data_IF_039633129648
#
_entry.id   IF_039633129648
#
_cell.length_a   1.000
_cell.length_b   1.000
_cell.length_c   1.000
_cell.angle_alpha   90.00
_cell.angle_beta   90.00
_cell.angle_gamma   90.00
#
_symmetry.space_group_name_H-M   'P 1'
#
loop_
_entity.id
_entity.type
_entity.pdbx_description
1 polymer ?
#
# COMPACT_ATOMS: atom_id res chain seq x y z
N UNK A 1 0.46 -5.15 10.19
CA UNK A 1 -0.80 -4.37 9.23
C UNK A 1 -1.42 -3.26 10.07
N UNK A 2 -1.55 -1.49 9.86
CA UNK A 2 -2.33 -1.03 10.39
C UNK A 2 -3.82 -0.35 9.48
N UNK A 3 -4.58 -0.29 9.92
CA UNK A 3 -5.60 0.33 8.95
C UNK A 3 -6.37 1.33 10.04
N UNK A 4 -6.48 3.16 9.46
CA UNK A 4 -7.04 3.98 10.35
C UNK A 4 -7.39 5.32 9.26
N UNK A 5 -8.02 5.94 9.85
CA UNK A 5 -8.48 7.11 9.16
C UNK A 5 -6.61 8.02 8.83
N UNK A 6 -7.10 8.83 7.38
CA UNK A 6 -5.64 9.69 7.43
C UNK A 6 -5.87 10.87 8.49
N UNK A 7 -6.44 11.67 9.11
CA UNK A 7 -6.58 12.26 10.69
C UNK A 7 -5.95 11.76 11.89
N UNK A 8 -5.22 10.43 11.30
CA UNK A 8 -4.77 9.52 12.65
C UNK A 8 -3.29 9.23 12.56
N UNK A 9 -3.31 9.65 10.97
CA UNK A 9 -1.56 9.12 10.54
C UNK A 9 -0.76 9.53 11.57
N UNK A 10 -0.81 10.47 12.15
CA UNK A 10 0.34 11.56 12.86
C UNK A 10 0.46 10.71 14.33
N UNK A 11 -0.54 9.55 14.61
CA UNK A 11 -0.67 8.92 15.69
C UNK A 11 0.88 7.49 15.99
N UNK A 12 0.88 6.99 14.57
CA UNK A 12 1.69 6.31 14.24
C UNK A 12 3.20 6.68 13.84
N UNK A 13 3.70 8.14 13.70
CA UNK A 13 4.85 8.27 13.85
C UNK A 13 5.89 7.91 14.44
N UNK A 14 5.70 7.39 15.34
CA UNK A 14 7.02 6.92 16.49
C UNK A 14 7.08 5.23 15.76
N UNK A 15 6.59 5.34 14.95
CA UNK A 15 7.09 2.98 14.44
C UNK A 15 7.50 3.57 12.97
N UNK A 16 7.91 4.33 12.65
CA UNK A 16 9.21 4.77 11.68
C UNK A 16 9.52 5.96 11.01
N UNK A 17 10.68 6.49 11.45
CA UNK A 17 11.55 7.71 11.48
C UNK A 17 11.23 8.54 10.32
N UNK A 18 10.99 7.81 9.28
CA UNK A 18 10.19 8.72 7.93
C UNK A 18 8.68 9.01 8.02
N UNK A 19 7.90 8.52 8.71
CA UNK A 19 6.42 8.77 9.21
C UNK A 19 6.37 10.10 9.14
N UNK A 20 6.72 10.97 9.99
CA UNK A 20 6.57 12.03 10.02
C UNK A 20 6.71 12.84 8.74
N UNK A 21 7.64 12.65 7.70
CA UNK A 21 7.69 13.52 6.51
C UNK A 21 6.40 13.11 5.80
N UNK A 22 6.03 11.83 6.00
CA UNK A 22 4.72 11.25 4.76
C UNK A 22 3.81 12.10 5.76
N UNK A 23 3.45 12.23 7.02
CA UNK A 23 2.23 13.05 7.47
C UNK A 23 2.51 15.01 7.12
N UNK A 24 3.35 14.97 6.86
CA UNK A 24 3.71 16.06 6.65
C UNK A 24 3.60 16.55 4.96
N UNK A 25 3.96 15.66 4.15
CA UNK A 25 3.60 15.47 2.63
C UNK A 25 1.91 15.80 2.59
N UNK A 26 1.68 14.80 3.15
CA UNK A 26 0.23 14.85 3.03
C UNK A 26 -0.34 16.16 3.48
N UNK A 27 -0.18 16.77 4.63
CA UNK A 27 -1.11 17.92 4.86
C UNK A 27 -0.62 18.67 3.89
N UNK A 28 0.95 19.00 3.48
CA UNK A 28 0.98 19.83 2.92
C UNK A 28 0.52 20.11 1.02
N UNK A 29 -0.07 19.02 0.78
CA UNK A 29 -0.52 18.36 -1.07
C UNK A 29 -1.68 18.05 -0.55
N UNK A 30 -2.37 17.93 -1.57
CA UNK A 30 -3.57 17.60 -2.14
C UNK A 30 -3.42 16.18 -3.40
N UNK A 31 -3.02 15.03 -2.69
CA UNK A 31 -2.89 13.57 -3.22
C UNK A 31 -3.86 13.12 -4.58
N UNK A 32 -4.66 13.87 -4.43
CA UNK A 32 -5.94 13.71 -5.34
C UNK A 32 -5.28 14.30 -6.88
N UNK A 33 -5.05 15.74 -6.68
CA UNK A 33 -4.41 16.75 -7.86
C UNK A 33 -2.99 16.32 -8.19
N UNK A 34 -2.06 15.72 -7.49
CA UNK A 34 -0.53 15.49 -7.93
C UNK A 34 -0.89 14.20 -9.20
N UNK A 35 0.15 14.67 -10.37
CA UNK A 35 0.21 13.91 -11.47
C UNK A 35 0.44 12.42 -11.07
N UNK A 36 0.65 11.55 -12.04
CA UNK A 36 0.43 9.92 -12.23
C UNK A 36 1.93 9.95 -12.34
N UNK A 37 2.94 9.19 -11.29
CA UNK A 37 4.10 8.77 -11.78
C UNK A 37 4.58 8.79 -9.82
N UNK A 38 6.30 8.49 -9.44
CA UNK A 38 6.83 8.75 -8.71
C UNK A 38 7.32 10.42 -8.39
N UNK A 39 6.68 10.98 -6.85
CA UNK A 39 6.84 11.82 -6.63
C UNK A 39 7.99 11.70 -5.41
N UNK A 40 9.15 11.84 -5.16
CA UNK A 40 10.20 11.87 -4.27
C UNK A 40 10.08 13.03 -3.08
N UNK A 41 9.74 12.38 -2.00
CA UNK A 41 9.74 13.04 -0.65
C UNK A 41 11.35 13.35 -0.17
N UNK A 42 11.76 11.88 0.31
CA UNK A 42 13.30 11.90 0.37
C UNK A 42 13.67 11.29 -0.56
N UNK A 43 14.86 11.09 -1.10
CA UNK A 43 15.77 10.87 -2.45
C UNK A 43 16.44 9.34 -1.59
N UNK A 44 15.73 8.48 -2.64
CA UNK A 44 16.35 7.23 -2.29
C UNK A 44 15.37 6.32 -1.21
N UNK A 45 14.99 7.30 -0.27
CA UNK A 45 14.29 6.30 0.64
C UNK A 45 12.77 6.48 0.62
N UNK A 46 11.86 7.44 0.73
CA UNK A 46 11.09 7.94 0.78
C UNK A 46 10.15 8.47 -0.79
N UNK A 47 9.23 7.83 -1.14
CA UNK A 47 8.66 8.80 -2.61
C UNK A 47 6.92 8.44 -2.09
N UNK A 48 6.45 8.70 -3.25
CA UNK A 48 4.78 8.45 -3.07
C UNK A 48 4.98 8.46 -4.81
N UNK A 49 4.06 6.73 -5.31
CA UNK A 49 3.41 6.82 -6.31
C UNK A 49 1.97 7.01 -6.43
N UNK A 50 1.49 7.76 -7.23
CA UNK A 50 0.15 8.53 -7.36
C UNK A 50 0.11 7.30 -9.01
N UNK A 51 -1.01 6.70 -9.48
CA UNK A 51 -1.34 5.75 -10.08
C UNK A 51 -2.84 5.25 -9.79
N UNK A 52 -3.46 5.16 -11.36
CA UNK A 52 -4.85 5.15 -11.36
C UNK A 52 -4.78 3.41 -11.53
N UNK A 53 -5.18 2.55 -10.59
CA UNK A 53 -5.25 1.17 -10.79
C UNK A 53 -6.60 0.78 -11.38
N UNK A 54 -6.52 -0.54 -12.68
CA UNK A 54 -7.85 -1.34 -12.71
C UNK A 54 -8.10 -2.46 -11.73
N UNK A 55 -9.36 -2.13 -11.08
CA UNK A 55 -9.56 -2.85 -10.21
C UNK A 55 -9.99 -4.21 -10.65
N UNK A 56 -9.73 -5.71 -9.38
CA UNK A 56 -9.46 -7.01 -9.84
C UNK A 56 -10.50 -7.41 -9.00
N UNK A 57 -10.93 -8.73 -9.44
CA UNK A 57 -11.17 -9.25 -8.52
C UNK A 57 -10.45 -10.48 -7.68
N UNK A 58 -10.54 -11.14 -6.21
CA UNK A 58 -9.85 -11.39 -5.45
C UNK A 58 -9.40 -12.72 -6.06
N UNK A 59 -9.38 -13.11 -7.46
CA UNK A 59 -8.99 -14.35 -7.44
C UNK A 59 -8.07 -13.62 -8.53
N UNK A 60 -7.89 -12.42 -9.32
CA UNK A 60 -6.82 -11.88 -10.12
C UNK A 60 -5.97 -11.44 -9.60
N UNK A 61 -6.23 -11.07 -8.29
CA UNK A 61 -5.36 -9.92 -7.71
C UNK A 61 -4.20 -10.97 -7.08
N UNK A 62 -2.99 -9.91 -6.85
CA UNK A 62 -1.77 -10.97 -6.97
C UNK A 62 -1.15 -10.94 -5.06
N UNK A 63 -0.60 -11.40 -4.61
CA UNK A 63 -0.48 -11.46 -3.01
C UNK A 63 1.01 -11.06 -3.43
N UNK A 64 1.43 -9.96 -2.72
CA UNK A 64 3.19 -9.60 -2.43
C UNK A 64 3.82 -9.47 -0.97
N UNK A 65 4.98 -9.52 -0.97
CA UNK A 65 5.75 -8.85 -0.42
C UNK A 65 7.12 -7.86 -0.39
N UNK A 66 7.52 -7.21 0.69
CA UNK A 66 8.69 -6.84 -0.08
C UNK A 66 9.60 -6.46 1.74
N UNK A 67 11.04 -6.83 1.27
CA UNK A 67 11.75 -6.75 2.44
C UNK A 67 12.69 -5.65 2.68
N UNK A 68 12.20 -4.13 2.32
CA UNK A 68 13.36 -3.19 2.62
C UNK A 68 12.34 -2.27 2.77
N UNK A 69 11.03 -2.10 2.17
CA UNK A 69 10.07 -1.38 2.23
C UNK A 69 8.80 -1.52 2.66
N UNK A 70 8.04 -0.30 3.46
CA UNK A 70 7.17 -0.32 3.88
C UNK A 70 6.10 0.24 2.71
N UNK A 71 5.09 -0.15 2.66
CA UNK A 71 3.75 0.78 2.22
C UNK A 71 2.54 1.20 2.90
N UNK A 72 2.77 2.20 2.42
CA UNK A 72 1.21 2.74 3.03
C UNK A 72 0.12 3.33 1.82
N UNK A 73 -0.73 2.87 1.96
CA UNK A 73 -1.77 2.50 0.47
C UNK A 73 -3.00 3.37 1.09
N UNK A 74 -3.07 4.38 -0.09
CA UNK A 74 -3.93 5.13 0.14
C UNK A 74 -4.72 5.81 -0.73
N UNK A 75 -5.94 4.95 -0.85
CA UNK A 75 -7.25 5.13 -1.79
C UNK A 75 -7.79 6.61 -2.01
N UNK A 76 -7.82 7.53 -2.98
CA UNK A 76 -8.16 8.58 -3.26
C UNK A 76 -9.53 9.24 -3.92
N UNK A 77 -10.47 7.51 -4.78
CA UNK A 77 -11.73 8.76 -5.21
C UNK A 77 -12.48 7.34 -4.94
N UNK A 78 -11.89 6.04 -5.09
CA UNK A 78 -12.73 4.99 -4.95
C UNK A 78 -12.55 3.54 -3.95
N UNK A 79 -13.65 3.24 -3.22
CA UNK A 79 -13.08 2.19 -2.03
C UNK A 79 -11.61 1.06 -2.51
N UNK A 80 -10.74 0.24 -1.96
CA UNK A 80 -9.75 -0.36 -2.54
C UNK A 80 -9.75 -1.66 -1.17
N UNK A 81 -10.08 -2.71 -1.53
CA UNK A 81 -9.81 -4.36 -0.75
C UNK A 81 -9.07 -4.62 -0.95
N UNK A 82 -7.80 -4.70 0.21
CA UNK A 82 -6.72 -5.43 0.29
C UNK A 82 -6.72 -7.22 0.91
N UNK A 83 -6.38 -8.19 0.52
CA UNK A 83 -6.02 -9.02 0.73
C UNK A 83 -4.77 -9.43 1.96
N UNK A 84 -4.99 -10.01 3.12
CA UNK A 84 -4.00 -10.14 4.09
C UNK A 84 -3.65 -11.69 4.56
N UNK A 85 -2.47 -12.00 4.05
CA UNK A 85 -1.94 -13.15 4.77
C UNK A 85 -0.69 -13.13 5.42
N UNK A 86 -0.12 -13.42 7.06
CA UNK A 86 1.22 -13.13 7.28
C UNK A 86 2.19 -14.24 6.17
N UNK A 87 3.42 -13.59 6.30
CA UNK A 87 4.11 -13.42 5.41
C UNK A 87 4.84 -14.79 5.80
N UNK A 88 4.58 -15.41 6.82
CA UNK A 88 4.68 -16.75 7.96
C UNK A 88 3.98 -17.69 6.89
N UNK A 89 2.98 -17.70 6.65
CA UNK A 89 1.94 -18.64 6.34
C UNK A 89 1.96 -18.56 4.31
N UNK A 90 2.81 -17.78 3.71
CA UNK A 90 2.87 -17.72 2.44
C UNK A 90 4.28 -18.67 1.95
N UNK A 91 3.96 -19.21 0.55
CA UNK A 91 5.11 -20.01 0.25
C UNK A 91 6.26 -19.80 -0.15
N UNK A 92 7.23 -19.92 -0.15
CA UNK A 92 8.74 -19.78 -0.96
C UNK A 92 8.76 -19.53 -2.46
N UNK A 93 9.01 -18.05 -2.50
CA UNK A 93 8.76 -17.04 -3.71
C UNK A 93 10.03 -17.17 -3.99
N UNK A 94 10.75 -17.02 -5.11
CA UNK A 94 11.77 -15.67 -5.64
C UNK A 94 11.49 -14.76 -5.33
N UNK A 95 12.82 -13.64 -4.58
CA UNK A 95 12.53 -12.17 -4.49
C UNK A 95 13.54 -11.75 -5.78
N UNK A 96 12.22 -10.89 -6.21
CA UNK A 96 13.07 -10.08 -7.20
C UNK A 96 13.30 -8.71 -6.47
N UNK A 97 14.99 -8.56 -6.04
CA UNK A 97 15.93 -7.77 -5.58
C UNK A 97 15.72 -6.12 -6.26
N UNK A 98 15.64 -6.33 -7.56
CA UNK A 98 15.88 -4.81 -8.50
C UNK A 98 14.30 -3.84 -8.08
N UNK A 99 13.16 -4.79 -7.94
CA UNK A 99 12.20 -4.29 -7.29
C UNK A 99 11.43 -4.22 -6.21
N UNK A 100 11.96 -5.04 -5.47
CA UNK A 100 11.80 -5.30 -4.05
C UNK A 100 10.40 -5.65 -3.61
N UNK A 101 10.38 -6.85 -4.73
CA UNK A 101 9.09 -7.51 -4.31
C UNK A 101 8.95 -9.16 -4.87
N UNK A 102 8.06 -9.98 -3.86
CA UNK A 102 8.58 -11.58 -4.38
C UNK A 102 6.36 -11.02 -4.61
N UNK A 103 6.05 -12.04 -5.43
CA UNK A 103 4.83 -11.69 -6.04
C UNK A 103 4.43 -13.49 -5.43
N UNK A 104 3.41 -13.77 -5.25
CA UNK A 104 2.47 -15.44 -4.93
C UNK A 104 1.17 -15.59 -5.78
N UNK A 105 0.96 -15.82 -7.28
CA UNK A 105 0.07 -15.87 -7.74
C UNK A 105 -0.75 -16.90 -6.97
N UNK A 106 -1.98 -16.88 -6.66
CA UNK A 106 -2.78 -18.08 -6.65
C UNK A 106 -3.12 -18.29 -5.22
N UNK A 107 -2.36 -17.31 -4.36
CA UNK A 107 -2.75 -17.26 -2.93
C UNK A 107 -4.11 -16.91 -2.31
N UNK A 108 -4.82 -17.76 -1.88
CA UNK A 108 -6.49 -16.88 -1.07
C UNK A 108 -5.91 -15.93 0.18
N UNK A 109 -6.51 -14.85 0.19
CA UNK A 109 -6.46 -13.86 1.32
C UNK A 109 -7.29 -14.70 3.04
N UNK A 110 -6.09 -14.64 3.97
CA UNK A 110 -6.63 -14.98 5.18
C UNK A 110 -7.88 -13.82 5.65
N UNK A 111 -7.94 -12.72 5.51
CA UNK A 111 -8.34 -11.47 5.73
C UNK A 111 -8.35 -10.40 4.72
N UNK A 112 -9.63 -9.95 4.38
CA UNK A 112 -10.12 -9.03 3.82
C UNK A 112 -9.82 -7.65 4.15
N UNK A 113 -9.40 -6.80 4.11
CA UNK A 113 -9.71 -5.05 4.45
C UNK A 113 -10.11 -4.18 3.47
N UNK A 114 -11.26 -3.09 3.61
CA UNK A 114 -11.32 -2.18 2.54
C UNK A 114 -11.34 -1.18 3.48
N UNK A 115 -10.55 -0.29 2.22
CA UNK A 115 -10.44 1.24 2.76
C UNK A 115 -10.86 1.98 1.83
N UNK A 116 -11.68 3.61 2.26
CA UNK A 116 -12.40 4.16 1.64
C UNK A 116 -11.76 5.80 1.97
N UNK A 117 -11.83 6.30 0.54
CA UNK A 117 -11.15 7.53 0.39
C UNK A 117 -10.87 8.23 1.70
N UNK A 118 -9.78 8.65 2.27
CA UNK A 118 -9.92 9.09 3.64
C UNK A 118 -9.61 8.20 4.86
N UNK A 119 -9.25 7.34 4.43
CA UNK A 119 -8.62 6.02 5.08
C UNK A 119 -6.78 5.56 4.30
N UNK A 120 -6.47 4.80 5.33
CA UNK A 120 -4.82 3.93 4.46
C UNK A 120 -4.69 2.82 5.48
N UNK A 121 -4.18 1.96 4.40
CA UNK A 121 -3.62 0.43 5.22
C UNK A 121 -1.70 1.04 5.20
N UNK A 122 -1.53 0.61 6.48
CA UNK A 122 0.42 0.37 6.23
C UNK A 122 0.49 -1.42 6.35
N UNK A 123 1.45 -1.61 5.58
CA UNK A 123 1.99 -3.12 5.35
C UNK A 123 3.36 -3.15 5.45
N UNK A 124 4.12 -3.55 6.61
CA UNK A 124 5.28 -4.17 7.07
C UNK A 124 6.05 -5.19 6.19
N UNK A 125 7.26 -5.29 5.93
CA UNK A 125 8.04 -6.72 5.21
C UNK A 125 7.62 -8.49 5.62
N UNK A 126 6.69 -8.01 6.58
CA UNK A 126 6.13 -9.43 7.51
C UNK A 126 4.51 -9.75 7.13
N UNK A 127 4.22 -8.17 6.39
CA UNK A 127 2.48 -8.19 6.20
C UNK A 127 2.52 -8.57 4.64
N UNK A 128 1.90 -10.02 4.40
CA UNK A 128 1.76 -10.15 2.93
C UNK A 128 0.13 -9.89 2.35
N UNK A 129 0.12 -8.96 0.93
CA UNK A 129 -0.57 -8.35 0.83
C UNK A 129 -1.63 -8.43 -0.67
N UNK A 130 -2.57 -8.08 -1.02
CA UNK A 130 -3.19 -8.30 -2.66
C UNK A 130 -3.88 -6.96 -2.19
N UNK A 131 -3.06 -6.08 -2.71
CA UNK A 131 -3.73 -4.89 -3.73
C UNK A 131 -4.46 -4.88 -5.06
N UNK A 132 -5.47 -3.76 -4.86
CA UNK A 132 -6.26 -3.46 -6.26
C UNK A 132 -7.70 -4.31 -6.18
N UNK A 133 -8.00 -5.45 -5.23
CA UNK A 133 -9.40 -6.06 -5.39
C UNK A 133 -10.49 -4.63 -5.39
N UNK A 134 -11.05 -4.71 -6.31
CA UNK A 134 -12.77 -3.26 -6.23
C UNK A 134 -13.01 -3.72 -7.76
N UNK A 135 -13.54 -2.67 -7.98
CA UNK A 135 -14.38 -2.20 -9.22
C UNK A 135 -14.09 -1.15 -9.69
N UNK A 136 -13.95 -1.05 -11.05
CA UNK A 136 -13.61 0.34 -11.73
C UNK A 136 -12.46 0.92 -11.88
N UNK A 137 -11.62 1.91 -12.29
CA UNK A 137 -10.71 2.22 -11.59
C UNK A 137 -10.21 2.71 -10.25
N UNK A 138 -9.53 2.53 -9.86
CA UNK A 138 -8.78 2.97 -8.46
C UNK A 138 -7.64 4.32 -8.37
N UNK A 139 -7.92 5.37 -8.39
CA UNK A 139 -6.68 6.19 -8.17
C UNK A 139 -6.17 6.39 -6.68
N UNK A 140 -5.04 6.00 -6.54
CA UNK A 140 -4.35 5.89 -5.07
C UNK A 140 -2.96 6.39 -5.21
N UNK A 141 -2.28 6.61 -3.97
CA UNK A 141 -1.25 6.86 -3.88
C UNK A 141 -0.24 5.82 -2.89
#
# INVERSE_FOLDING_TARGET
MVVDTLDNLEKYVSLNPLFADVVKFIKDNDLSKLEDGKHFIKEGNLFVNITTAHGKSEEDAVFETHRKMIDIQIPLDNEETYGYTPLADLPEVEYNEAKDVTKYPGVKAQTLVTCKPGQFAIFWPQDGHQPCIGSGDIHKA
#
